data_IF_737111441303
#
_entry.id   IF_737111441303
#
_cell.length_a   1.000
_cell.length_b   1.000
_cell.length_c   1.000
_cell.angle_alpha   90.00
_cell.angle_beta   90.00
_cell.angle_gamma   90.00
#
_symmetry.space_group_name_H-M   'P 1'
#
loop_
_entity.id
_entity.type
_entity.pdbx_description
1 polymer ?
#
# COMPACT_ATOMS: atom_id res chain seq x y z
N UNK A 1 44.09 94.09 -52.04
CA UNK A 1 43.17 93.24 -50.09
C UNK A 1 41.85 92.26 -50.82
N UNK A 2 41.99 91.43 -51.23
CA UNK A 2 40.42 90.60 -51.47
C UNK A 2 40.41 88.99 -51.41
N UNK A 3 41.67 88.27 -51.61
CA UNK A 3 42.10 87.09 -51.21
C UNK A 3 42.53 86.46 -50.02
N UNK A 4 42.30 87.08 -49.34
CA UNK A 4 42.82 86.11 -47.72
C UNK A 4 41.54 86.38 -46.96
N UNK A 5 40.29 86.98 -46.98
CA UNK A 5 38.62 86.80 -46.60
C UNK A 5 37.95 85.64 -46.57
N UNK A 6 38.47 85.91 -48.65
CA UNK A 6 37.22 84.25 -48.75
C UNK A 6 38.72 83.04 -48.90
N UNK A 7 39.46 82.83 -48.29
CA UNK A 7 40.13 81.71 -48.06
C UNK A 7 39.91 81.14 -46.85
N UNK A 8 39.71 82.54 -45.81
CA UNK A 8 39.20 82.18 -44.31
C UNK A 8 37.78 81.50 -44.52
N UNK A 9 36.77 82.18 -45.30
CA UNK A 9 35.81 81.82 -45.50
C UNK A 9 35.29 80.57 -45.89
N UNK A 10 35.96 80.05 -46.89
CA UNK A 10 36.27 78.50 -47.28
C UNK A 10 36.82 77.67 -46.14
N UNK A 11 37.99 78.28 -45.73
CA UNK A 11 38.54 77.32 -44.82
C UNK A 11 37.42 77.17 -43.46
N UNK A 12 36.46 78.08 -43.15
CA UNK A 12 35.84 78.09 -41.93
C UNK A 12 34.57 77.25 -42.41
N UNK A 13 33.92 77.21 -43.27
CA UNK A 13 32.89 76.22 -44.56
C UNK A 13 33.49 74.52 -44.32
N UNK A 14 34.60 74.00 -44.53
CA UNK A 14 35.06 72.84 -44.56
C UNK A 14 35.19 72.70 -43.19
N UNK A 15 35.70 73.15 -42.18
CA UNK A 15 35.61 72.65 -40.69
C UNK A 15 34.26 72.81 -40.29
N UNK A 16 33.74 73.54 -40.44
CA UNK A 16 32.17 73.62 -40.20
C UNK A 16 31.66 72.19 -40.57
N UNK A 17 31.76 71.94 -41.96
CA UNK A 17 31.37 70.75 -42.65
C UNK A 17 32.00 69.77 -42.31
N UNK A 18 32.69 69.51 -41.78
CA UNK A 18 33.87 68.10 -41.74
C UNK A 18 33.42 68.17 -39.60
N UNK A 19 32.91 68.89 -39.16
CA UNK A 19 32.34 68.79 -37.61
C UNK A 19 30.46 68.20 -37.90
N UNK A 20 29.72 69.06 -38.66
CA UNK A 20 28.78 68.46 -39.24
C UNK A 20 28.68 66.89 -39.74
N UNK A 21 29.20 66.45 -40.40
CA UNK A 21 29.57 65.11 -40.88
C UNK A 21 30.19 64.20 -39.83
N UNK A 22 30.66 64.54 -38.90
CA UNK A 22 31.24 63.61 -37.57
C UNK A 22 30.38 63.59 -37.14
N UNK A 23 29.04 64.56 -36.47
CA UNK A 23 28.62 64.54 -35.37
C UNK A 23 27.34 63.71 -36.25
N UNK A 24 26.96 64.01 -37.61
CA UNK A 24 26.34 63.22 -38.62
C UNK A 24 26.71 61.33 -38.41
N UNK A 25 27.48 60.85 -38.51
CA UNK A 25 28.53 59.97 -38.55
C UNK A 25 28.51 59.42 -37.12
N UNK A 26 28.50 59.99 -35.98
CA UNK A 26 28.64 59.39 -34.59
C UNK A 26 26.65 59.27 -34.03
N UNK A 27 26.34 60.34 -34.56
CA UNK A 27 24.82 60.07 -34.41
C UNK A 27 23.83 58.89 -35.11
N UNK A 28 24.56 58.67 -35.96
CA UNK A 28 24.51 57.29 -37.00
C UNK A 28 24.63 56.15 -36.88
N UNK A 29 25.73 55.75 -35.86
CA UNK A 29 26.58 55.31 -35.25
C UNK A 29 25.69 54.65 -34.11
N UNK A 30 25.71 55.59 -33.20
CA UNK A 30 24.54 55.65 -31.98
C UNK A 30 23.48 54.67 -32.39
N UNK A 31 22.63 55.37 -33.45
CA UNK A 31 21.12 54.82 -33.96
C UNK A 31 21.02 53.38 -34.08
N UNK A 32 22.27 53.12 -35.32
CA UNK A 32 22.92 51.47 -35.37
C UNK A 32 22.85 50.70 -34.35
N UNK A 33 23.90 50.76 -33.03
CA UNK A 33 23.88 50.54 -32.09
C UNK A 33 22.77 50.34 -31.27
N UNK A 34 21.68 51.31 -31.34
CA UNK A 34 20.65 51.27 -30.41
C UNK A 34 19.78 49.85 -30.93
N UNK A 35 19.78 50.30 -32.35
CA UNK A 35 18.97 48.71 -32.96
C UNK A 35 19.20 47.98 -32.23
N UNK A 36 20.62 47.47 -32.89
CA UNK A 36 21.18 46.38 -32.60
C UNK A 36 20.97 45.82 -31.06
N UNK A 37 21.11 46.77 -30.22
CA UNK A 37 20.63 46.37 -28.78
C UNK A 37 19.18 46.16 -28.45
N UNK A 38 18.21 46.21 -29.34
CA UNK A 38 16.89 46.47 -29.17
C UNK A 38 16.49 44.84 -29.79
N UNK A 39 17.33 44.99 -30.93
CA UNK A 39 16.89 43.47 -31.77
C UNK A 39 17.65 42.02 -30.49
N UNK A 40 18.52 42.42 -30.14
CA UNK A 40 19.49 41.53 -29.34
C UNK A 40 18.48 41.19 -27.85
N UNK A 41 17.36 42.03 -27.24
CA UNK A 41 17.08 42.21 -25.67
C UNK A 41 15.45 41.40 -26.87
N UNK A 42 15.15 41.45 -27.60
CA UNK A 42 13.75 41.06 -28.26
C UNK A 42 14.30 39.51 -28.65
N UNK A 43 15.61 39.64 -28.92
CA UNK A 43 15.69 37.81 -29.49
C UNK A 43 16.33 37.17 -27.48
N UNK A 44 16.43 37.79 -26.72
CA UNK A 44 16.87 37.39 -25.86
C UNK A 44 15.03 37.16 -24.91
N UNK A 45 14.66 38.28 -24.98
CA UNK A 45 12.82 37.83 -24.54
C UNK A 45 12.50 36.45 -25.37
N UNK A 46 12.62 36.15 -26.72
CA UNK A 46 11.92 35.41 -27.20
C UNK A 46 12.76 34.01 -26.90
N UNK A 47 13.95 33.98 -26.33
CA UNK A 47 14.62 32.50 -26.09
C UNK A 47 14.15 32.09 -24.86
N UNK A 48 13.76 32.93 -23.94
CA UNK A 48 13.40 33.01 -22.56
C UNK A 48 12.12 32.89 -22.60
N UNK A 49 11.94 33.05 -23.27
CA UNK A 49 9.96 32.56 -23.51
C UNK A 49 9.50 31.08 -24.24
N UNK A 50 10.52 30.85 -24.96
CA UNK A 50 10.95 29.54 -25.67
C UNK A 50 11.46 28.09 -24.89
N UNK A 51 12.36 28.66 -23.93
CA UNK A 51 12.83 28.18 -22.61
C UNK A 51 11.79 28.01 -21.73
N UNK A 52 11.10 28.57 -21.28
CA UNK A 52 9.39 28.87 -20.36
C UNK A 52 8.95 27.77 -20.78
N UNK A 53 8.57 27.94 -22.05
CA UNK A 53 7.62 26.79 -22.54
C UNK A 53 8.09 25.36 -22.71
N UNK A 54 9.25 24.85 -22.51
CA UNK A 54 9.86 24.30 -22.80
C UNK A 54 10.03 23.18 -21.61
N UNK A 55 10.84 24.36 -20.66
CA UNK A 55 10.18 23.85 -18.72
C UNK A 55 8.88 23.40 -18.80
N UNK A 56 7.95 23.75 -18.99
CA UNK A 56 6.78 23.40 -18.70
C UNK A 56 6.27 22.40 -19.02
N UNK A 57 6.77 22.13 -20.82
CA UNK A 57 6.60 21.02 -21.49
C UNK A 57 7.01 19.58 -20.45
N UNK A 58 8.44 19.92 -20.34
CA UNK A 58 9.10 18.69 -19.62
C UNK A 58 8.12 18.45 -17.95
N UNK A 59 8.17 19.60 -17.45
CA UNK A 59 7.36 19.33 -15.80
C UNK A 59 6.33 18.83 -16.43
N UNK A 60 5.41 19.00 -17.32
CA UNK A 60 4.00 18.32 -17.65
C UNK A 60 4.40 16.99 -17.96
N UNK A 61 5.33 16.30 -18.61
CA UNK A 61 5.98 15.02 -18.86
C UNK A 61 6.37 14.42 -17.97
N UNK A 62 7.15 15.10 -16.78
CA UNK A 62 7.47 14.77 -15.44
C UNK A 62 6.56 14.36 -14.29
N UNK A 63 5.30 15.20 -14.46
CA UNK A 63 4.28 14.80 -13.86
C UNK A 63 3.33 13.59 -14.30
N UNK A 64 3.43 13.41 -16.18
CA UNK A 64 2.64 12.26 -16.48
C UNK A 64 3.56 11.15 -16.08
N UNK A 65 4.74 10.81 -16.15
CA UNK A 65 5.81 10.10 -15.63
C UNK A 65 5.68 9.17 -14.38
N UNK A 66 5.62 10.60 -13.34
CA UNK A 66 5.31 10.28 -12.28
C UNK A 66 4.07 9.27 -11.49
N UNK A 67 2.46 10.34 -12.41
CA UNK A 67 1.36 9.55 -12.41
C UNK A 67 1.41 7.99 -12.56
N UNK A 68 1.80 7.77 -13.80
CA UNK A 68 2.15 6.02 -14.25
C UNK A 68 2.66 5.57 -13.37
N UNK A 69 3.61 6.25 -12.74
CA UNK A 69 4.59 5.21 -11.38
C UNK A 69 2.95 4.93 -9.88
N UNK A 70 2.62 5.42 -10.07
CA UNK A 70 0.75 5.60 -9.11
C UNK A 70 0.50 4.21 -8.64
N UNK A 71 0.23 4.24 -10.13
CA UNK A 71 -0.91 3.06 -11.17
C UNK A 71 -0.43 1.49 -10.29
N UNK A 72 -1.81 1.07 -9.83
CA UNK A 72 -1.02 0.04 -9.06
C UNK A 72 -1.51 -1.21 -9.70
N UNK A 73 -1.07 -2.12 -10.69
CA UNK A 73 -2.16 -3.17 -11.58
C UNK A 73 -2.75 -3.89 -10.86
N UNK A 74 -4.19 -4.12 -11.22
CA UNK A 74 -5.00 -5.01 -10.25
C UNK A 74 -4.77 -6.16 -10.38
N UNK A 75 -3.86 -7.10 -10.85
CA UNK A 75 -3.42 -8.17 -11.07
C UNK A 75 -2.32 -8.46 -10.15
N UNK A 76 -1.84 -7.18 -9.73
CA UNK A 76 -0.44 -7.27 -8.56
C UNK A 76 -1.05 -7.43 -7.45
N UNK A 77 -2.23 -6.98 -6.78
CA UNK A 77 -3.19 -7.10 -6.21
C UNK A 77 -4.14 -8.54 -5.94
N UNK A 78 -4.21 -8.51 -6.56
CA UNK A 78 -4.49 -10.47 -6.78
C UNK A 78 -3.80 -11.48 -6.28
N UNK A 79 -2.70 -11.09 -6.95
CA UNK A 79 -1.70 -12.09 -6.99
C UNK A 79 -1.24 -12.13 -5.54
N UNK A 80 -1.02 -11.32 -4.90
CA UNK A 80 -0.96 -10.76 -3.27
C UNK A 80 -2.42 -11.02 -2.90
N UNK A 81 -3.38 -11.34 -2.34
CA UNK A 81 -4.76 -12.11 -2.22
C UNK A 81 -4.14 -13.55 -2.31
N UNK A 82 -4.01 -13.83 -3.58
CA UNK A 82 -3.65 -15.16 -3.71
C UNK A 82 -2.61 -15.88 -2.89
N UNK A 83 -1.63 -15.79 -2.62
CA UNK A 83 -0.32 -15.57 -1.77
C UNK A 83 -0.86 -15.62 -0.16
N UNK A 84 -1.27 -14.78 -0.18
CA UNK A 84 -1.85 -14.73 1.53
C UNK A 84 -2.93 -15.95 1.62
N UNK A 85 -3.59 -16.26 0.87
CA UNK A 85 -4.71 -17.46 0.90
C UNK A 85 -4.09 -19.01 1.35
N UNK A 86 -2.82 -18.62 0.49
CA UNK A 86 -2.47 -20.17 0.27
C UNK A 86 -1.18 -20.62 1.39
N UNK A 87 -0.90 -19.27 1.95
CA UNK A 87 -0.33 -18.77 3.97
C UNK A 87 -1.09 -19.18 4.71
N UNK A 88 -2.69 -18.44 4.64
CA UNK A 88 -3.35 -19.32 5.22
C UNK A 88 -3.85 -21.11 5.05
N UNK A 89 -4.28 -21.32 4.12
CA UNK A 89 -4.21 -22.32 3.86
C UNK A 89 -3.15 -22.83 4.07
N UNK A 90 -1.85 -22.96 4.17
CA UNK A 90 -0.83 -23.47 4.50
C UNK A 90 -0.71 -23.74 6.15
N UNK A 91 -0.86 -22.81 6.36
CA UNK A 91 -0.84 -23.03 8.26
C UNK A 91 -2.14 -23.85 8.50
N UNK A 92 -3.55 -23.64 8.12
CA UNK A 92 -4.54 -24.50 8.15
C UNK A 92 -4.71 -25.51 7.82
N UNK A 93 -3.47 -26.27 7.62
CA UNK A 93 -3.11 -28.27 6.70
C UNK A 93 -4.35 -27.97 5.90
N UNK A 94 -4.78 -27.15 5.47
CA UNK A 94 -5.19 -27.27 3.69
C UNK A 94 -4.58 -27.65 2.59
N UNK A 95 -4.78 -29.30 2.16
CA UNK A 95 -3.80 -29.69 1.88
C UNK A 95 -4.43 -29.93 -0.10
N UNK A 96 -5.26 -29.37 -0.58
CA UNK A 96 -5.62 -29.05 -2.11
C UNK A 96 -6.85 -28.45 -2.03
N UNK A 97 -6.85 -27.33 -3.48
CA UNK A 97 -7.75 -27.42 -4.47
C UNK A 97 -7.21 -27.47 -5.40
N UNK A 98 -8.17 -27.88 -6.28
CA UNK A 98 -7.57 -28.23 -7.99
C UNK A 98 -7.11 -26.74 -8.56
N UNK A 99 -5.56 -27.11 -9.45
CA UNK A 99 -5.18 -26.41 -10.43
C UNK A 99 -4.83 -24.91 -9.58
N UNK A 100 -4.23 -24.99 -8.97
CA UNK A 100 -3.00 -23.74 -9.08
C UNK A 100 -1.86 -23.89 -10.07
N UNK A 101 -1.78 -23.22 -10.56
CA UNK A 101 -0.87 -23.36 -11.84
C UNK A 101 0.57 -23.50 -11.19
N UNK A 102 1.82 -24.29 -11.72
CA UNK A 102 3.20 -24.18 -11.25
C UNK A 102 3.52 -22.38 -11.89
N UNK A 103 2.71 -22.00 -10.61
CA UNK A 103 4.01 -20.68 -9.84
C UNK A 103 4.57 -21.15 -8.96
N UNK A 104 4.98 -22.23 -8.45
CA UNK A 104 6.57 -22.39 -7.69
C UNK A 104 7.63 -21.15 -8.13
N UNK A 105 7.71 -20.11 -7.59
CA UNK A 105 8.64 -20.01 -7.34
C UNK A 105 9.08 -18.54 -6.51
N UNK A 106 8.04 -17.69 -6.84
CA UNK A 106 8.45 -16.16 -5.67
C UNK A 106 6.84 -15.81 -5.11
N UNK A 107 7.31 -16.08 -3.47
CA UNK A 107 6.75 -15.78 -2.40
C UNK A 107 7.22 -13.86 -3.21
N UNK A 108 5.68 -13.17 -2.73
CA UNK A 108 5.79 -11.86 -2.95
C UNK A 108 7.34 -11.51 -1.24
N UNK A 109 8.21 -10.57 -1.94
CA UNK A 109 9.52 -10.66 -1.34
C UNK A 109 9.11 -10.11 0.24
N UNK A 110 8.33 -9.11 -0.17
CA UNK A 110 7.69 -8.05 1.16
C UNK A 110 6.88 -9.05 2.44
N UNK A 111 6.19 -9.45 1.74
CA UNK A 111 5.30 -10.85 3.22
C UNK A 111 5.51 -11.87 3.53
N UNK A 112 7.16 -12.21 2.56
CA UNK A 112 7.87 -13.98 2.96
C UNK A 112 8.27 -13.66 4.21
N UNK A 113 9.07 -12.86 4.84
CA UNK A 113 9.25 -12.75 6.04
C UNK A 113 8.45 -12.82 7.62
N UNK A 114 7.42 -11.83 7.07
CA UNK A 114 6.08 -12.23 7.76
C UNK A 114 5.35 -13.10 7.98
N UNK A 115 5.31 -14.16 6.67
CA UNK A 115 4.45 -14.91 6.43
C UNK A 115 5.47 -16.45 7.21
N UNK A 116 6.49 -16.38 6.62
CA UNK A 116 7.84 -17.65 7.61
C UNK A 116 7.60 -17.29 8.59
N UNK A 117 7.55 -16.44 9.12
CA UNK A 117 7.75 -16.36 11.11
C UNK A 117 6.63 -16.73 11.43
N UNK A 118 5.12 -16.48 10.51
CA UNK A 118 3.72 -16.23 11.34
C UNK A 118 3.64 -17.88 11.67
N UNK A 119 4.19 -18.44 9.85
CA UNK A 119 3.99 -20.52 9.92
C UNK A 119 4.69 -20.46 11.02
N UNK A 120 5.69 -19.99 11.42
CA UNK A 120 6.87 -21.11 12.63
C UNK A 120 6.25 -20.78 13.86
N UNK A 121 5.25 -19.90 14.11
CA UNK A 121 5.13 -19.06 15.27
C UNK A 121 3.62 -19.97 15.37
N UNK A 122 2.63 -20.01 14.46
CA UNK A 122 1.41 -19.94 14.79
C UNK A 122 1.45 -21.72 14.06
N UNK A 123 2.47 -22.37 13.83
CA UNK A 123 1.91 -23.82 13.26
C UNK A 123 2.14 -25.03 14.73
N UNK A 124 3.24 -24.67 15.41
CA UNK A 124 3.17 -25.75 16.62
C UNK A 124 2.24 -25.88 17.64
N UNK A 125 1.49 -24.73 17.91
CA UNK A 125 0.84 -24.59 18.21
C UNK A 125 -0.48 -25.10 18.10
N UNK A 126 -1.27 -24.61 16.48
CA UNK A 126 -2.13 -25.43 15.70
C UNK A 126 -1.97 -27.05 15.73
N UNK A 127 -0.49 -27.36 15.72
CA UNK A 127 -0.42 -28.90 15.76
C UNK A 127 -0.68 -29.06 17.14
N UNK A 128 0.05 -28.99 18.24
CA UNK A 128 -0.67 -29.11 19.75
C UNK A 128 -1.88 -29.30 19.82
N UNK A 129 -2.75 -27.90 19.73
CA UNK A 129 -3.84 -27.35 20.12
C UNK A 129 -5.08 -29.20 19.38
N UNK A 130 -4.67 -29.34 17.75
CA UNK A 130 -5.64 -30.37 17.21
C UNK A 130 -5.11 -31.47 18.14
N UNK A 131 -4.42 -32.01 18.77
CA UNK A 131 -4.54 -32.91 19.63
C UNK A 131 -5.13 -33.49 20.75
N UNK A 132 -5.92 -31.96 20.88
CA UNK A 132 -6.80 -32.47 22.28
C UNK A 132 -7.97 -33.06 21.73
N UNK A 133 -8.50 -33.59 22.81
CA UNK A 133 -9.65 -34.51 23.31
C UNK A 133 -10.39 -33.45 23.92
N UNK A 134 -12.18 -34.23 23.28
CA UNK A 134 -13.22 -33.74 23.93
C UNK A 134 -13.47 -33.87 25.04
N UNK A 135 -13.97 -33.45 26.14
CA UNK A 135 -14.42 -33.85 27.81
C UNK A 135 -15.62 -34.40 27.47
N UNK A 136 -16.61 -34.78 28.20
CA UNK A 136 -18.02 -35.30 28.44
C UNK A 136 -18.60 -34.12 28.14
N UNK A 137 -18.41 -33.45 29.03
CA UNK A 137 -19.25 -31.61 29.01
C UNK A 137 -18.97 -30.70 27.99
N UNK A 138 -17.90 -31.16 27.22
CA UNK A 138 -17.59 -30.38 25.73
C UNK A 138 -18.48 -30.85 24.99
N UNK A 139 -18.56 -32.77 24.91
CA UNK A 139 -19.27 -33.19 23.99
C UNK A 139 -20.84 -32.77 24.31
N UNK A 140 -21.46 -32.94 25.66
CA UNK A 140 -22.61 -32.46 25.65
C UNK A 140 -23.41 -31.05 25.32
N UNK A 141 -22.32 -29.95 25.27
CA UNK A 141 -22.33 -28.22 25.09
C UNK A 141 -22.28 -28.76 23.62
N UNK A 142 -21.63 -29.10 22.84
CA UNK A 142 -21.91 -29.75 21.28
C UNK A 142 -23.34 -29.91 20.89
N UNK A 143 -23.84 -31.37 21.35
CA UNK A 143 -24.91 -31.52 21.37
C UNK A 143 -26.04 -30.60 21.22
N UNK A 144 -26.10 -29.24 22.48
CA UNK A 144 -27.15 -28.63 22.78
C UNK A 144 -26.73 -27.35 21.21
N UNK A 145 -25.75 -27.43 20.84
CA UNK A 145 -25.12 -25.86 19.92
C UNK A 145 -26.16 -27.00 18.35
N UNK A 146 -25.37 -27.99 18.34
CA UNK A 146 -26.42 -29.11 17.30
C UNK A 146 -27.88 -28.72 17.27
N UNK A 147 -28.48 -28.95 18.23
CA UNK A 147 -30.05 -28.26 18.56
C UNK A 147 -30.55 -27.11 17.44
N UNK A 148 -29.45 -25.98 17.29
CA UNK A 148 -29.70 -25.04 16.25
C UNK A 148 -29.76 -24.84 15.65
N UNK A 149 -30.69 -24.36 14.82
CA UNK A 149 -30.91 -24.57 13.33
C UNK A 149 -29.48 -24.43 12.17
N UNK A 150 -28.74 -22.83 12.24
CA UNK A 150 -28.09 -22.55 11.82
C UNK A 150 -26.69 -23.58 11.92
N UNK A 151 -26.63 -24.34 13.18
CA UNK A 151 -25.68 -25.58 13.40
C UNK A 151 -25.90 -26.61 12.83
N UNK A 152 -26.96 -26.43 12.34
CA UNK A 152 -27.60 -27.82 11.46
C UNK A 152 -27.32 -27.60 10.24
N UNK A 153 -27.25 -26.37 9.73
CA UNK A 153 -27.26 -25.96 8.46
C UNK A 153 -25.83 -26.08 7.78
N UNK A 154 -24.90 -25.48 8.87
CA UNK A 154 -23.93 -25.38 8.51
C UNK A 154 -22.61 -26.36 8.87
N UNK A 155 -23.05 -27.56 9.53
CA UNK A 155 -22.80 -28.84 9.65
C UNK A 155 -22.27 -29.71 8.60
N UNK A 156 -23.21 -29.94 7.56
CA UNK A 156 -23.12 -30.56 6.46
C UNK A 156 -22.39 -29.74 5.16
N UNK A 157 -22.37 -29.03 5.41
CA UNK A 157 -21.34 -27.56 4.85
C UNK A 157 -19.65 -27.77 4.98
N UNK A 158 -19.32 -27.62 6.12
CA UNK A 158 -18.14 -27.99 6.64
C UNK A 158 -17.74 -29.50 5.91
N UNK A 159 -18.31 -30.52 6.57
CA UNK A 159 -18.02 -31.70 6.57
C UNK A 159 -17.70 -31.91 4.84
N UNK A 160 -18.94 -31.60 3.81
CA UNK A 160 -18.28 -31.52 2.21
C UNK A 160 -17.39 -31.04 1.93
N UNK A 161 -16.71 -29.46 2.49
CA UNK A 161 -15.69 -28.86 2.34
C UNK A 161 -14.62 -29.52 2.83
N UNK A 162 -14.31 -30.11 4.13
CA UNK A 162 -13.44 -30.69 4.70
C UNK A 162 -12.99 -32.19 3.59
N UNK A 163 -14.30 -33.13 2.90
CA UNK A 163 -14.02 -34.33 2.06
C UNK A 163 -13.58 -34.20 0.72
N UNK A 164 -13.97 -32.49 0.49
CA UNK A 164 -13.54 -31.85 -0.68
C UNK A 164 -12.04 -31.37 -0.67
N UNK A 165 -11.36 -31.44 0.74
CA UNK A 165 -10.03 -31.62 0.43
C UNK A 165 -9.40 -32.38 0.91
N UNK A 166 -9.73 -33.64 1.05
CA UNK A 166 -9.66 -35.28 0.99
C UNK A 166 -9.36 -35.59 2.57
N UNK A 167 -10.05 -34.45 3.45
CA UNK A 167 -9.92 -34.92 5.16
C UNK A 167 -10.80 -35.53 5.58
N UNK A 168 -10.12 -37.29 6.29
CA UNK A 168 -10.88 -38.29 6.91
C UNK A 168 -11.43 -37.75 7.75
N UNK A 169 -12.84 -37.76 8.06
CA UNK A 169 -13.39 -37.25 9.03
C UNK A 169 -14.14 -38.81 9.43
N UNK A 170 -13.80 -39.44 10.62
CA UNK A 170 -14.29 -40.71 11.80
C UNK A 170 -15.71 -40.70 11.54
N UNK A 171 -16.66 -41.79 11.38
CA UNK A 171 -17.80 -41.79 11.81
C UNK A 171 -18.17 -42.52 13.32
N UNK A 172 -18.81 -42.06 14.51
CA UNK A 172 -19.13 -42.85 15.11
C UNK A 172 -20.57 -42.98 15.06
N UNK A 173 -21.22 -44.00 16.06
CA UNK A 173 -22.54 -44.04 16.72
C UNK A 173 -22.66 -43.06 17.64
N UNK A 174 -23.86 -42.13 17.28
CA UNK A 174 -23.69 -41.51 18.83
C UNK A 174 -24.36 -42.29 20.03
N UNK A 175 -23.95 -42.67 20.83
CA UNK A 175 -24.65 -43.24 22.16
C UNK A 175 -25.92 -42.82 22.73
N UNK A 176 -25.99 -41.80 22.51
CA UNK A 176 -27.34 -41.25 22.72
C UNK A 176 -28.48 -41.11 22.02
N UNK A 177 -27.87 -40.43 20.92
CA UNK A 177 -28.64 -40.62 19.40
C UNK A 177 -29.00 -42.13 18.75
N UNK A 178 -28.45 -42.79 18.95
CA UNK A 178 -27.41 -44.08 18.53
C UNK A 178 -27.86 -43.73 16.61
N UNK A 179 -27.76 -42.71 16.14
CA UNK A 179 -27.56 -42.23 14.73
C UNK A 179 -25.90 -42.26 14.16
N UNK A 180 -25.84 -42.50 13.04
CA UNK A 180 -24.25 -42.36 12.44
C UNK A 180 -24.32 -40.70 12.57
N UNK A 181 -23.22 -40.05 12.92
CA UNK A 181 -22.34 -39.00 13.42
C UNK A 181 -21.27 -38.56 12.98
N UNK A 182 -20.62 -37.79 12.83
CA UNK A 182 -18.92 -37.35 12.70
C UNK A 182 -18.32 -37.10 14.00
N UNK A 183 -17.36 -37.97 14.31
CA UNK A 183 -16.77 -37.70 15.65
C UNK A 183 -15.83 -36.03 15.94
N UNK A 184 -16.55 -35.46 17.07
CA UNK A 184 -16.51 -34.44 17.51
C UNK A 184 -14.46 -33.96 17.41
N UNK A 185 -14.32 -33.15 16.53
CA UNK A 185 -12.64 -33.03 16.85
C UNK A 185 -11.90 -31.76 17.11
N UNK A 186 -10.84 -31.06 17.02
CA UNK A 186 -10.48 -29.95 17.07
C UNK A 186 -10.50 -29.14 15.88
N UNK A 187 -10.16 -30.38 14.89
CA UNK A 187 -9.88 -29.69 13.27
C UNK A 187 -11.49 -29.95 12.87
N UNK A 188 -12.18 -30.85 13.13
CA UNK A 188 -13.60 -30.41 12.50
C UNK A 188 -14.24 -29.08 13.07
N UNK A 189 -14.22 -28.44 14.01
CA UNK A 189 -14.31 -27.05 14.36
C UNK A 189 -14.00 -26.11 14.12
N UNK A 190 -12.56 -26.12 14.11
CA UNK A 190 -11.48 -24.96 13.31
C UNK A 190 -11.90 -25.12 11.95
N UNK A 191 -11.81 -25.86 10.86
CA UNK A 191 -12.89 -26.25 9.68
C UNK A 191 -14.36 -25.66 9.63
N UNK A 192 -15.01 -25.54 10.57
CA UNK A 192 -15.68 -25.06 10.73
C UNK A 192 -16.01 -23.46 10.65
N UNK A 193 -15.08 -23.22 11.46
CA UNK A 193 -14.94 -21.49 12.12
C UNK A 193 -14.42 -20.92 10.76
N UNK A 194 -13.73 -21.58 10.06
CA UNK A 194 -12.88 -21.07 8.42
C UNK A 194 -14.50 -20.93 7.75
N UNK A 195 -15.09 -21.99 7.52
CA UNK A 195 -16.16 -21.83 6.72
C UNK A 195 -16.96 -20.51 6.97
N UNK A 196 -17.54 -20.81 8.46
CA UNK A 196 -18.31 -19.60 8.54
C UNK A 196 -17.61 -17.93 8.54
N UNK A 197 -15.96 -17.64 8.62
CA UNK A 197 -15.27 -16.77 8.09
C UNK A 197 -15.49 -16.32 6.75
N UNK A 198 -15.25 -17.16 5.69
CA UNK A 198 -15.76 -17.13 4.26
C UNK A 198 -17.24 -17.37 4.00
N UNK A 199 -18.10 -17.30 4.73
CA UNK A 199 -19.58 -17.37 4.50
C UNK A 199 -19.50 -15.92 5.09
N UNK A 200 -19.33 -15.01 6.46
CA UNK A 200 -19.40 -13.98 6.32
C UNK A 200 -18.87 -13.00 5.47
N UNK A 201 -17.74 -13.35 4.66
CA UNK A 201 -16.94 -12.27 3.81
C UNK A 201 -18.02 -12.00 2.14
N UNK A 202 -18.75 -13.50 1.81
CA UNK A 202 -19.16 -13.69 1.26
C UNK A 202 -20.66 -12.63 1.40
N UNK A 203 -21.19 -12.85 2.08
CA UNK A 203 -22.36 -11.55 2.55
C UNK A 203 -22.31 -10.31 2.54
N UNK A 204 -21.21 -10.04 3.03
CA UNK A 204 -20.25 -8.60 3.18
C UNK A 204 -20.11 -7.96 1.42
N UNK A 205 -19.44 -9.25 0.78
CA UNK A 205 -19.56 -8.50 -0.62
C UNK A 205 -20.84 -8.46 -1.52
N UNK A 206 -21.80 -9.39 -0.61
CA UNK A 206 -22.99 -9.30 -1.37
C UNK A 206 -23.94 -7.78 -1.49
N UNK A 207 -23.30 -7.45 0.05
CA UNK A 207 -24.35 -6.14 0.22
C UNK A 207 -23.71 -4.96 -0.44
N UNK A 208 -22.34 -5.21 -0.56
CA UNK A 208 -21.82 -4.15 -0.93
C UNK A 208 -21.71 -3.67 -2.44
N UNK A 209 -22.41 -4.78 -3.34
CA UNK A 209 -23.15 -4.68 -4.71
C UNK A 209 -24.40 -4.77 -4.80
N UNK A 210 -25.55 -4.92 -3.66
CA UNK A 210 -26.74 -4.46 -4.14
C UNK A 210 -26.79 -3.01 -3.27
N UNK A 211 -25.61 -2.65 -2.41
CA UNK A 211 -25.62 -0.81 -2.06
C UNK A 211 -24.99 -0.15 -3.67
N UNK A 212 -24.17 -0.58 -4.16
CA UNK A 212 -23.40 0.03 -5.37
C UNK A 212 -24.59 -0.27 -6.50
N UNK A 213 -25.18 -0.72 -6.66
CA UNK A 213 -26.73 -1.01 -7.62
C UNK A 213 -28.21 -0.56 -7.19
N UNK A 214 -28.02 0.41 -5.77
CA UNK A 214 -29.06 1.06 -5.05
C UNK A 214 -30.03 0.49 -5.04
N UNK A 215 -30.06 -1.03 -4.55
CA UNK A 215 -30.98 -1.69 -3.98
C UNK A 215 -31.29 -1.45 -2.46
N UNK A 216 -30.59 -0.72 -1.70
CA UNK A 216 -31.27 -0.38 -0.41
C UNK A 216 -30.55 1.12 -0.11
N UNK A 217 -31.57 2.03 -0.41
CA UNK A 217 -31.09 3.22 0.05
C UNK A 217 -30.82 3.63 1.56
N UNK A 218 -31.65 2.66 2.29
CA UNK A 218 -31.79 2.85 4.31
C UNK A 218 -30.96 2.28 4.39
N UNK A 219 -29.82 1.22 3.75
CA UNK A 219 -28.74 0.72 4.36
C UNK A 219 -27.35 1.44 4.72
N UNK A 220 -27.42 3.02 3.93
CA UNK A 220 -26.31 3.46 3.90
C UNK A 220 -26.08 4.25 5.56
N UNK A 221 -27.13 4.11 6.22
CA UNK A 221 -27.12 4.71 7.67
C UNK A 221 -26.30 3.67 8.53
N UNK A 222 -26.64 2.21 7.83
CA UNK A 222 -26.13 1.08 8.22
C UNK A 222 -24.19 0.62 8.30
N UNK A 223 -24.04 1.16 6.93
CA UNK A 223 -22.76 0.86 6.20
C UNK A 223 -21.52 1.32 7.91
N UNK A 224 -21.61 2.31 8.44
CA UNK A 224 -20.74 2.45 9.50
C UNK A 224 -19.78 0.88 10.74
N UNK A 225 -21.11 -0.09 10.71
CA UNK A 225 -20.80 -0.63 11.38
C UNK A 225 -20.54 -2.13 10.81
N UNK A 226 -20.06 -2.49 9.62
CA UNK A 226 -19.79 -3.39 9.10
C UNK A 226 -18.49 -3.85 8.56
N UNK A 227 -17.99 -2.49 8.41
CA UNK A 227 -16.02 -2.59 7.94
C UNK A 227 -15.60 -3.01 8.97
N UNK A 228 -16.09 -2.72 10.45
CA UNK A 228 -15.32 -2.78 11.64
C UNK A 228 -15.27 -4.39 11.69
N UNK A 229 -15.78 -5.56 10.92
CA UNK A 229 -16.06 -7.00 11.41
C UNK A 229 -14.98 -7.49 10.05
N UNK A 230 -13.68 -7.73 10.56
CA UNK A 230 -12.79 -8.18 9.53
C UNK A 230 -13.04 -9.77 9.55
N UNK A 231 -12.54 -10.33 8.44
CA UNK A 231 -12.72 -11.97 8.25
C UNK A 231 -12.28 -13.07 9.11
N UNK A 232 -11.72 -12.30 9.89
CA UNK A 232 -10.98 -12.91 11.19
C UNK A 232 -11.56 -12.02 12.49
N UNK A 233 -12.21 -11.84 12.81
CA UNK A 233 -12.38 -11.43 14.00
C UNK A 233 -12.55 -11.95 15.49
N UNK A 234 -12.00 -11.68 16.19
CA UNK A 234 -11.91 -12.68 17.73
C UNK A 234 -13.09 -12.54 18.66
N UNK A 235 -13.19 -13.51 19.37
CA UNK A 235 -14.30 -13.85 20.24
C UNK A 235 -15.01 -12.30 21.07
N UNK A 236 -13.63 -11.92 21.44
CA UNK A 236 -14.25 -10.67 22.73
C UNK A 236 -14.70 -9.82 21.86
N UNK A 237 -14.33 -9.84 20.30
CA UNK A 237 -14.59 -8.47 19.27
C UNK A 237 -16.01 -8.59 18.49
N UNK A 238 -16.23 -10.24 18.74
CA UNK A 238 -17.90 -10.71 18.29
C UNK A 238 -18.83 -10.35 19.16
N UNK A 239 -18.27 -10.75 20.87
CA UNK A 239 -19.04 -10.23 21.85
C UNK A 239 -19.41 -8.81 22.13
N UNK A 240 -18.41 -8.14 21.79
CA UNK A 240 -19.05 -6.56 22.25
C UNK A 240 -19.71 -6.34 20.50
N UNK A 241 -19.38 -6.87 19.88
CA UNK A 241 -20.57 -6.53 18.10
C UNK A 241 -21.86 -6.89 18.60
N UNK A 242 -22.20 -8.10 19.39
CA UNK A 242 -23.43 -8.63 19.29
C UNK A 242 -23.77 -8.34 20.70
N UNK A 243 -23.31 -7.26 21.23
CA UNK A 243 -23.59 -6.68 22.38
C UNK A 243 -24.32 -5.20 21.95
N UNK A 244 -23.89 -4.73 20.83
CA UNK A 244 -23.69 -3.22 21.10
C UNK A 244 -24.27 -2.56 19.76
N UNK A 245 -25.50 -3.45 18.77
CA UNK A 245 -25.42 -3.45 17.33
C UNK A 245 -27.46 -3.64 17.60
N UNK A 246 -28.19 -3.00 16.98
CA UNK A 246 -29.33 -3.13 16.14
C UNK A 246 -29.22 -4.47 14.97
N UNK A 247 -30.34 -5.06 14.57
CA UNK A 247 -30.42 -6.26 13.61
C UNK A 247 -29.25 -5.77 12.68
N UNK A 248 -28.81 -6.73 12.73
CA UNK A 248 -27.90 -6.69 11.20
C UNK A 248 -28.57 -7.46 10.23
N UNK A 249 -28.31 -6.67 9.02
CA UNK A 249 -28.96 -7.00 7.72
C UNK A 249 -28.61 -8.59 7.03
N UNK A 250 -29.54 -9.47 6.75
CA UNK A 250 -28.98 -10.75 6.17
C UNK A 250 -28.90 -11.45 7.25
N UNK A 251 -27.96 -12.62 6.53
CA UNK A 251 -27.96 -13.97 7.59
C UNK A 251 -26.63 -13.60 8.58
N UNK A 252 -25.96 -12.39 8.37
CA UNK A 252 -24.82 -11.95 8.90
C UNK A 252 -24.83 -12.30 10.72
N UNK A 253 -26.04 -11.49 11.44
CA UNK A 253 -26.18 -11.99 13.05
C UNK A 253 -25.80 -13.37 13.43
N UNK A 254 -26.73 -13.94 12.76
CA UNK A 254 -26.78 -15.46 12.87
C UNK A 254 -25.70 -16.31 12.59
N UNK A 255 -24.80 -16.02 11.56
CA UNK A 255 -23.19 -16.46 11.17
C UNK A 255 -22.71 -16.28 12.50
N UNK A 256 -22.25 -14.33 12.86
CA UNK A 256 -21.84 -14.53 13.83
C UNK A 256 -22.23 -15.18 15.21
N UNK A 257 -23.28 -15.37 15.26
CA UNK A 257 -23.31 -15.59 16.64
C UNK A 257 -23.02 -17.98 16.63
N UNK A 258 -23.65 -17.52 14.98
CA UNK A 258 -22.40 -19.31 15.09
C UNK A 258 -20.46 -19.20 15.33
N UNK A 259 -20.28 -18.14 14.96
CA UNK A 259 -18.88 -18.03 15.02
C UNK A 259 -18.33 -17.78 16.42
N UNK A 260 -19.43 -16.99 17.15
CA UNK A 260 -18.91 -16.54 18.79
C UNK A 260 -18.88 -18.07 19.02
N UNK A 261 -20.15 -18.72 18.87
CA UNK A 261 -20.15 -19.96 20.15
C UNK A 261 -19.15 -20.93 19.41
N UNK A 262 -18.70 -21.45 18.42
CA UNK A 262 -17.79 -22.03 17.89
C UNK A 262 -16.43 -21.52 18.44
N UNK A 263 -16.11 -20.33 18.74
CA UNK A 263 -14.67 -20.06 19.63
C UNK A 263 -14.86 -20.25 20.48
N UNK A 264 -16.14 -20.17 21.34
CA UNK A 264 -16.11 -20.07 22.61
C UNK A 264 -15.70 -21.73 23.31
N UNK A 265 -16.55 -22.56 22.17
CA UNK A 265 -15.83 -24.07 22.52
C UNK A 265 -14.28 -24.26 22.46
N UNK A 266 -13.82 -23.79 21.02
CA UNK A 266 -12.56 -24.10 20.91
C UNK A 266 -11.63 -23.20 22.20
N UNK A 267 -11.74 -22.48 22.82
CA UNK A 267 -11.19 -21.70 23.47
C UNK A 267 -11.35 -22.46 24.66
N UNK A 268 -12.39 -22.67 25.02
CA UNK A 268 -12.87 -23.63 26.53
C UNK A 268 -12.04 -25.08 26.12
N UNK A 269 -11.91 -25.98 25.28
CA UNK A 269 -11.21 -26.65 25.28
C UNK A 269 -9.58 -26.66 24.63
N UNK A 270 -9.06 -25.30 24.57
CA UNK A 270 -7.97 -25.22 24.25
C UNK A 270 -7.32 -23.96 24.24
N UNK A 271 -6.64 -23.89 25.49
CA UNK A 271 -6.04 -22.10 25.16
C UNK A 271 -4.86 -21.86 24.80
N UNK A 272 -4.00 -23.31 24.35
CA UNK A 272 -3.23 -23.31 23.21
C UNK A 272 -3.55 -22.62 21.83
N UNK A 273 -4.88 -23.26 21.58
CA UNK A 273 -5.92 -23.29 20.38
C UNK A 273 -6.36 -21.51 20.29
N UNK A 274 -6.29 -20.96 21.62
CA UNK A 274 -7.02 -19.09 21.49
C UNK A 274 -5.14 -18.73 21.17
N UNK A 275 -4.40 -18.98 22.05
CA UNK A 275 -3.29 -18.42 21.52
C UNK A 275 -2.35 -18.40 19.74
N UNK A 276 -2.75 -19.43 19.69
CA UNK A 276 -2.62 -20.19 18.06
C UNK A 276 -3.34 -18.78 17.46
N UNK A 277 -4.87 -18.79 17.83
CA UNK A 277 -5.63 -18.21 16.64
C UNK A 277 -5.17 -17.08 16.68
N UNK A 278 -5.06 -16.42 18.14
CA UNK A 278 -4.50 -14.78 18.09
C UNK A 278 -3.38 -14.44 17.58
N UNK A 279 -2.59 -15.19 17.65
CA UNK A 279 -1.00 -15.11 16.98
C UNK A 279 -1.39 -14.80 15.38
N UNK A 280 -2.36 -15.77 14.76
CA UNK A 280 -2.30 -15.98 13.43
C UNK A 280 -2.95 -14.64 12.66
N UNK A 281 -4.14 -14.07 13.72
CA UNK A 281 -4.74 -13.13 12.80
C UNK A 281 -4.16 -11.89 13.13
N UNK A 282 -3.07 -11.79 14.28
CA UNK A 282 -2.33 -10.56 14.61
C UNK A 282 -1.04 -10.58 12.88
N UNK A 283 -0.40 -11.85 12.78
CA UNK A 283 0.30 -11.90 11.22
C UNK A 283 -0.32 -11.35 10.22
N UNK A 284 -1.61 -12.00 10.32
CA UNK A 284 -2.51 -11.83 9.09
C UNK A 284 -2.98 -10.10 9.05
N UNK A 285 -3.11 -9.00 9.95
CA UNK A 285 -3.37 -7.95 10.07
C UNK A 285 -2.00 -7.16 9.86
N UNK A 286 -0.76 -7.61 10.22
CA UNK A 286 0.41 -7.13 9.58
C UNK A 286 0.35 -7.14 8.61
N UNK A 287 0.01 -8.50 7.82
CA UNK A 287 0.19 -8.48 6.36
C UNK A 287 -0.70 -7.22 5.44
N UNK A 288 -2.09 -7.58 6.10
CA UNK A 288 -2.81 -6.50 5.71
C UNK A 288 -2.46 -5.06 5.91
N UNK A 289 -1.85 -4.76 6.71
CA UNK A 289 -1.07 -3.31 6.99
C UNK A 289 -0.15 -3.15 5.82
N UNK A 290 0.66 -4.27 5.36
CA UNK A 290 1.85 -3.53 4.39
C UNK A 290 1.28 -3.67 3.09
N UNK A 291 0.17 -4.39 2.89
CA UNK A 291 -0.98 -4.04 1.41
C UNK A 291 -1.29 -2.73 1.38
N UNK A 292 -2.27 -2.35 2.78
CA UNK A 292 -2.32 -0.59 2.85
C UNK A 292 -1.09 0.38 2.85
N UNK A 293 -0.13 0.10 3.22
CA UNK A 293 1.19 1.11 2.98
C UNK A 293 1.85 1.16 1.45
N UNK A 294 1.69 -0.01 0.79
CA UNK A 294 2.15 -0.49 -0.33
C UNK A 294 0.64 0.54 -1.71
N UNK A 295 -0.55 0.97 -0.79
CA UNK A 295 -1.36 1.51 -1.55
C UNK A 295 -1.41 2.92 -1.54
N UNK A 296 -0.52 3.58 -0.64
CA UNK A 296 -0.76 4.47 0.07
C UNK A 296 -0.82 5.90 -1.06
N UNK A 297 0.46 5.66 -1.91
CA UNK A 297 0.74 6.77 -2.86
C UNK A 297 -0.27 6.55 -4.54
N UNK A 298 -1.25 5.36 -4.08
CA UNK A 298 -2.11 5.82 -5.39
C UNK A 298 -3.50 6.53 -5.45
N UNK A 299 -2.93 7.41 -7.24
CA UNK A 299 -3.88 8.39 -6.98
C UNK A 299 -5.13 8.69 -6.14
N UNK A 300 -5.94 7.31 -5.82
CA UNK A 300 -7.22 7.52 -5.36
C UNK A 300 -7.07 8.13 -3.45
N UNK A 301 -6.00 7.35 -3.19
CA UNK A 301 -5.73 7.60 -1.65
C UNK A 301 -5.16 8.97 -1.42
N UNK A 302 -5.95 9.32 -0.09
CA UNK A 302 -6.09 10.80 0.22
C UNK A 302 -4.89 10.96 1.16
N UNK A 303 -4.25 12.46 1.02
CA UNK A 303 -3.60 12.37 2.88
C UNK A 303 -4.11 12.28 3.81
N UNK A 304 -5.38 12.19 4.12
CA UNK A 304 -6.24 11.62 5.61
C UNK A 304 -6.38 10.49 5.26
N UNK A 305 -6.32 9.85 4.29
CA UNK A 305 -6.50 8.34 4.81
C UNK A 305 -5.12 8.13 5.33
N UNK A 306 -4.16 8.29 4.61
CA UNK A 306 -3.04 7.69 5.37
C UNK A 306 -2.60 8.27 7.11
N UNK A 307 -2.93 9.46 7.01
CA UNK A 307 -2.73 10.18 8.49
C UNK A 307 -3.80 9.31 9.55
N UNK A 308 -4.68 8.76 8.85
CA UNK A 308 -5.92 7.99 9.86
C UNK A 308 -5.38 6.33 9.99
N UNK A 309 -4.91 5.99 8.65
CA UNK A 309 -3.89 4.66 8.84
C UNK A 309 -2.72 4.76 10.13
N UNK A 310 -1.63 5.42 9.75
CA UNK A 310 -0.59 6.38 10.58
C UNK A 310 -1.07 6.19 12.28
N UNK A 311 -2.05 6.97 12.83
CA UNK A 311 -2.65 7.15 13.71
C UNK A 311 -3.02 5.54 14.50
N UNK A 312 -3.98 4.85 13.37
CA UNK A 312 -4.01 3.63 13.59
C UNK A 312 -3.11 2.59 14.14
N UNK A 313 -2.30 2.56 13.24
CA UNK A 313 -1.38 1.62 13.46
C UNK A 313 -0.10 1.96 14.98
N UNK A 314 0.20 3.45 15.04
CA UNK A 314 0.48 3.80 16.92
C UNK A 314 -0.54 3.41 17.65
N UNK A 315 -1.65 3.15 17.39
CA UNK A 315 -2.35 3.12 18.54
C UNK A 315 -2.64 1.51 18.75
N UNK A 316 -2.88 0.78 17.67
CA UNK A 316 -2.32 -0.68 18.21
C UNK A 316 -1.13 -1.01 18.47
N UNK A 317 0.30 -0.57 18.17
CA UNK A 317 1.26 -0.63 18.72
C UNK A 317 1.48 -0.41 19.98
N UNK A 318 0.55 0.49 20.43
CA UNK A 318 1.02 0.63 22.17
C UNK A 318 -0.75 -0.22 22.49
N UNK A 319 -1.58 -0.38 22.28
CA UNK A 319 -2.29 -1.75 22.96
C UNK A 319 -1.81 -3.17 22.66
N UNK A 320 -1.28 -3.57 21.72
CA UNK A 320 -0.62 -4.81 21.69
C UNK A 320 0.66 -5.17 22.83
N UNK A 321 1.57 -3.57 22.84
CA UNK A 321 2.97 -3.95 23.72
C UNK A 321 1.97 -4.29 25.67
N UNK A 322 0.80 -4.52 25.67
CA UNK A 322 0.41 -4.80 27.01
C UNK A 322 0.02 -5.80 27.49
N UNK A 323 -0.39 -6.52 26.04
CA UNK A 323 -0.76 -8.21 26.29
C UNK A 323 -0.12 -9.09 25.35
N UNK A 324 1.27 -9.13 25.02
CA UNK A 324 1.80 -9.59 23.99
C UNK A 324 3.45 -10.05 24.77
N UNK A 325 3.28 -10.42 25.88
CA UNK A 325 4.84 -10.61 26.77
C UNK A 325 5.14 -11.96 26.24
N UNK A 326 4.51 -12.81 24.99
CA UNK A 326 5.15 -14.05 24.44
C UNK A 326 6.04 -14.01 22.98
N UNK A 327 5.89 -12.75 22.53
CA UNK A 327 6.77 -13.16 20.82
C UNK A 327 8.40 -12.08 20.88
N UNK A 328 8.29 -12.77 19.91
CA UNK A 328 10.09 -12.82 19.90
C UNK A 328 9.66 -11.06 18.90
N UNK A 329 11.14 -11.00 19.50
CA UNK A 329 11.68 -9.23 19.50
C UNK A 329 11.86 -8.72 17.90
N UNK A 330 11.53 -10.08 17.31
CA UNK A 330 11.89 -9.71 15.02
C UNK A 330 10.49 -9.75 14.64
N UNK A 331 9.45 -9.44 15.17
CA UNK A 331 8.05 -9.47 14.78
C UNK A 331 7.96 -7.91 14.51
N UNK A 332 7.85 -7.05 13.33
CA UNK A 332 7.31 -5.76 12.82
C UNK A 332 5.87 -5.33 13.85
N UNK A 333 6.33 -4.31 13.94
CA UNK A 333 4.87 -3.39 14.49
C UNK A 333 4.21 -2.66 13.44
N UNK A 334 2.13 -2.81 13.92
CA UNK A 334 1.92 -2.40 12.50
C UNK A 334 2.47 -1.00 11.97
N UNK A 335 3.08 0.36 12.67
CA UNK A 335 3.79 1.27 11.71
C UNK A 335 4.81 0.49 11.06
N UNK A 336 5.91 -0.41 10.88
CA UNK A 336 6.66 -0.99 10.28
C UNK A 336 6.05 -1.60 9.26
N UNK A 337 5.13 -2.50 9.50
CA UNK A 337 4.48 -3.15 8.59
C UNK A 337 4.29 -2.22 7.09
N UNK A 338 3.46 -0.90 7.76
CA UNK A 338 2.93 0.23 6.94
C UNK A 338 4.21 0.86 6.29
N UNK A 339 5.01 1.21 6.85
CA UNK A 339 6.16 1.82 6.19
C UNK A 339 7.06 0.56 5.03
N UNK A 340 7.02 -0.65 5.49
CA UNK A 340 7.43 -1.67 4.87
C UNK A 340 6.90 -1.33 3.35
N UNK A 341 5.34 -1.57 3.29
CA UNK A 341 4.70 -1.92 2.15
C UNK A 341 5.01 -0.40 1.32
N UNK A 342 5.11 0.94 1.70
CA UNK A 342 5.74 2.11 0.92
C UNK A 342 6.62 2.38 0.53
N UNK A 343 8.04 1.31 1.19
CA UNK A 343 9.50 1.30 1.18
C UNK A 343 9.28 0.34 -0.28
N UNK A 344 8.63 -0.88 -0.16
CA UNK A 344 8.23 -1.42 -1.72
C UNK A 344 7.65 -0.93 -2.63
N UNK A 345 6.60 -0.12 -2.16
CA UNK A 345 6.26 0.54 -4.03
C UNK A 345 7.18 1.82 -4.20
N UNK A 346 7.65 2.04 -3.33
CA UNK A 346 9.40 3.38 -3.88
C UNK A 346 10.43 2.36 -4.76
N UNK A 347 10.94 1.22 -4.03
CA UNK A 347 11.50 0.31 -4.90
C UNK A 347 10.99 -0.38 -6.68
N UNK A 348 9.48 -0.47 -6.76
CA UNK A 348 9.04 -1.01 -7.44
C UNK A 348 8.52 0.27 -8.53
N UNK A 349 8.49 1.06 -8.15
CA UNK A 349 8.04 2.54 -8.75
C UNK A 349 9.20 3.33 -9.50
N UNK A 350 10.18 3.20 -8.73
CA UNK A 350 11.58 4.05 -9.20
C UNK A 350 12.02 2.81 -10.37
N UNK A 351 11.53 1.59 -10.16
CA UNK A 351 12.03 0.49 -11.58
C UNK A 351 11.67 0.58 -12.66
N UNK A 352 10.67 1.55 -12.61
CA UNK A 352 9.28 1.76 -13.66
C UNK A 352 9.49 3.28 -14.13
N UNK A 353 10.31 4.17 -13.48
CA UNK A 353 10.36 5.19 -14.17
C UNK A 353 11.30 5.74 -14.97
N UNK A 354 11.33 6.04 -16.40
CA UNK A 354 12.14 6.19 -17.08
C UNK A 354 13.46 7.18 -16.41
N UNK A 355 13.12 8.45 -16.04
CA UNK A 355 14.00 9.31 -15.16
C UNK A 355 13.98 9.22 -13.49
N UNK A 356 14.59 8.03 -12.98
CA UNK A 356 14.46 7.68 -11.24
C UNK A 356 14.79 8.65 -10.59
N UNK A 357 15.87 9.86 -10.88
CA UNK A 357 16.08 11.18 -9.94
C UNK A 357 14.68 12.01 -10.06
N UNK A 358 14.13 11.97 -10.76
CA UNK A 358 12.53 12.68 -10.90
C UNK A 358 11.68 11.73 -10.15
N UNK A 359 11.46 10.69 -10.22
CA UNK A 359 10.94 9.88 -9.45
C UNK A 359 11.32 10.40 -8.03
N UNK A 360 12.13 10.58 -7.23
CA UNK A 360 12.86 10.78 -6.12
C UNK A 360 12.33 12.30 -5.87
N UNK A 361 12.14 13.13 -6.47
CA UNK A 361 12.07 14.75 -6.35
C UNK A 361 10.23 14.61 -6.17
N UNK A 362 9.63 14.10 -7.06
CA UNK A 362 8.11 14.55 -7.14
C UNK A 362 7.89 13.67 -6.14
N UNK A 363 8.54 12.94 -5.67
CA UNK A 363 8.01 12.04 -3.98
C UNK A 363 8.53 12.79 -2.97
N UNK A 364 9.19 13.28 -2.52
CA UNK A 364 9.49 14.35 -1.41
C UNK A 364 8.78 15.57 -1.50
N UNK A 365 7.95 15.97 -2.27
CA UNK A 365 7.03 16.74 -2.42
C UNK A 365 5.81 16.38 -1.89
N UNK A 366 5.32 15.25 -1.90
CA UNK A 366 4.59 14.71 -1.10
C UNK A 366 4.43 14.49 0.04
N UNK A 367 3.23 15.52 0.37
CA UNK A 367 2.53 15.73 1.98
C UNK A 367 2.42 14.26 2.76
N UNK A 368 1.81 13.55 2.18
CA UNK A 368 2.06 11.88 2.91
C UNK A 368 3.39 11.47 3.15
N UNK A 369 4.44 11.79 2.60
CA UNK A 369 5.99 11.26 2.90
C UNK A 369 6.39 11.39 4.38
N UNK A 370 5.84 12.91 4.02
CA UNK A 370 6.29 13.41 5.91
C UNK A 370 5.37 12.94 7.10
N UNK A 371 4.01 12.71 6.48
CA UNK A 371 3.22 11.95 7.71
C UNK A 371 3.22 10.66 8.29
N UNK A 372 4.05 9.91 7.05
CA UNK A 372 4.66 8.42 6.86
C UNK A 372 5.63 8.36 8.10
N UNK A 373 6.87 8.87 7.33
CA UNK A 373 8.08 8.88 7.59
C UNK A 373 9.08 10.34 8.58
N UNK A 374 8.31 11.12 9.16
CA UNK A 374 8.42 11.94 9.32
C UNK A 374 9.58 13.40 8.79
N UNK A 375 9.08 14.58 9.79
CA UNK A 375 9.94 15.16 8.91
C UNK A 375 11.28 15.72 8.88
N UNK A 376 12.20 14.76 9.71
CA UNK A 376 13.55 14.52 9.92
C UNK A 376 14.18 14.23 8.95
N UNK A 377 12.95 12.73 8.99
CA UNK A 377 13.65 11.49 7.65
C UNK A 377 13.86 12.33 6.19
N UNK A 378 11.97 12.72 5.90
CA UNK A 378 12.02 12.97 4.51
C UNK A 378 13.10 14.28 4.33
N UNK A 379 13.84 14.94 5.04
CA UNK A 379 14.69 16.28 5.16
C UNK A 379 16.07 15.89 4.76
N UNK A 380 16.61 14.56 5.11
CA UNK A 380 17.79 13.60 5.03
C UNK A 380 17.44 13.03 3.71
N UNK A 381 16.47 12.76 3.54
CA UNK A 381 16.04 12.53 1.90
C UNK A 381 16.04 13.21 0.71
N UNK A 382 15.45 14.84 1.07
CA UNK A 382 15.65 15.52 -0.12
C UNK A 382 17.32 16.07 -0.12
N UNK A 383 18.24 16.18 1.24
CA UNK A 383 19.37 16.73 1.31
C UNK A 383 20.78 15.65 0.45
N UNK A 384 20.21 14.19 0.43
CA UNK A 384 20.73 13.08 -0.62
C UNK A 384 20.45 13.57 -1.74
N UNK A 385 19.03 13.35 -2.24
CA UNK A 385 18.77 13.88 -3.44
C UNK A 385 19.24 14.95 -4.18
N UNK A 386 19.57 15.96 -3.87
CA UNK A 386 20.16 17.39 -3.55
C UNK A 386 21.82 17.00 -3.86
N UNK A 387 22.19 16.44 -3.52
CA UNK A 387 23.57 15.56 -3.31
C UNK A 387 24.01 15.30 -4.62
N UNK A 388 22.87 14.46 -5.05
CA UNK A 388 23.09 13.42 -6.18
C UNK A 388 22.92 13.83 -7.66
N UNK A 389 21.96 15.22 -7.33
CA UNK A 389 21.78 16.00 -8.17
C UNK A 389 22.70 17.04 -8.52
N UNK A 390 23.60 17.36 -8.08
CA UNK A 390 25.07 18.40 -7.78
C UNK A 390 26.22 16.87 -8.36
N UNK A 391 26.23 16.07 -8.68
CA UNK A 391 26.80 14.86 -8.87
C UNK A 391 26.56 14.59 -10.38
N UNK A 392 25.69 14.63 -10.78
CA UNK A 392 24.97 14.46 -12.19
C UNK A 392 24.83 15.65 -13.19
N UNK A 393 24.70 16.54 -12.43
CA UNK A 393 25.24 18.29 -12.90
C UNK A 393 26.89 18.18 -13.60
N UNK A 394 27.99 18.13 -12.56
CA UNK A 394 28.96 17.74 -12.24
C UNK A 394 29.92 16.56 -13.59
N UNK A 395 29.01 15.03 -13.51
CA UNK A 395 29.05 14.31 -14.92
C UNK A 395 28.69 15.01 -16.06
N UNK A 396 27.77 15.57 -15.78
CA UNK A 396 27.24 15.90 -17.54
C UNK A 396 27.90 17.11 -18.03
N UNK A 397 28.79 17.97 -17.02
CA UNK A 397 29.67 18.82 -17.74
C UNK A 397 31.01 18.35 -18.00
N UNK A 398 31.57 17.62 -17.19
CA UNK A 398 32.54 16.75 -17.78
C UNK A 398 32.38 15.88 -18.48
N UNK A 399 31.52 15.29 -19.12
CA UNK A 399 31.22 14.69 -20.47
C UNK A 399 30.91 15.26 -21.24
N UNK A 400 30.32 16.79 -21.50
CA UNK A 400 30.60 17.70 -22.74
C UNK A 400 31.59 18.32 -22.89
N UNK A 401 32.71 18.42 -21.67
CA UNK A 401 34.02 18.97 -21.80
C UNK A 401 35.01 17.63 -22.57
N UNK A 402 34.96 16.65 -22.74
CA UNK A 402 35.35 15.49 -22.76
C UNK A 402 34.63 15.29 -24.06
N UNK A 403 33.43 15.60 -24.46
CA UNK A 403 32.75 15.19 -25.83
C UNK A 403 32.40 13.50 -25.79
N UNK A 404 32.47 12.97 -24.34
CA UNK A 404 32.14 11.65 -24.03
C UNK A 404 30.58 11.31 -23.74
N UNK A 405 29.82 10.17 -24.38
CA UNK A 405 28.73 9.80 -24.09
C UNK A 405 28.25 9.48 -22.76
N UNK A 406 27.57 10.09 -21.87
CA UNK A 406 26.90 9.33 -20.89
C UNK A 406 26.11 8.68 -20.64
N UNK A 407 26.35 7.59 -20.11
CA UNK A 407 25.34 6.70 -19.71
C UNK A 407 24.50 6.79 -18.38
N UNK A 408 23.27 7.26 -18.36
CA UNK A 408 22.93 7.53 -17.52
C UNK A 408 21.40 6.65 -16.97
N UNK A 409 21.81 5.37 -16.42
CA UNK A 409 20.88 4.32 -15.86
C UNK A 409 21.06 4.39 -14.81
N UNK A 410 20.81 4.94 -13.50
CA UNK A 410 21.50 4.56 -11.96
C UNK A 410 20.09 4.35 -11.42
N UNK A 411 20.36 3.72 -10.99
CA UNK A 411 19.34 2.66 -9.89
C UNK A 411 18.68 3.76 -9.18
N UNK A 412 19.11 4.92 -8.25
CA UNK A 412 19.16 5.71 -6.75
C UNK A 412 17.97 4.93 -6.06
N UNK A 413 17.88 3.41 -5.75
CA UNK A 413 17.00 3.24 -4.78
C UNK A 413 17.45 2.89 -3.41
N UNK A 414 18.86 2.95 -3.01
CA UNK A 414 19.77 3.30 -2.24
C UNK A 414 18.69 4.75 -1.31
N UNK A 415 18.16 5.14 -1.72
CA UNK A 415 17.75 6.82 -1.17
C UNK A 415 16.66 6.16 -0.20
N UNK A 416 16.11 4.59 -0.96
CA UNK A 416 15.23 4.29 0.55
C UNK A 416 15.55 4.22 2.03
N UNK A 417 17.10 4.14 1.93
CA UNK A 417 17.84 3.96 2.90
C UNK A 417 18.33 5.17 4.01
N UNK A 418 18.01 6.10 3.55
CA UNK A 418 17.69 7.46 4.20
C UNK A 418 16.48 7.83 4.77
N UNK A 419 15.15 6.57 4.63
CA UNK A 419 14.24 6.38 5.65
C UNK A 419 13.99 5.39 6.63
N UNK A 420 15.24 4.74 6.97
CA UNK A 420 15.19 4.23 7.79
C UNK A 420 15.42 4.29 9.25
#
# INVERSE_FOLDING_TARGET
MGNYDTFIVIVGIFIAGGIICSLWLANHQKKQLSEQLEKCEKLLQLKDRECAIYRNIIAQWEQKLFQKTQRIPKEWIKQWDEEVRYWERSILGIKKIGHISESKEQQHPMIRDICAQGYADTFFLYEKAMEVEFTAEHIERINELMKRPIFKETYPKVVRLMRKNRIIIEKFVDPLTRKKRYKPTMLLFHWWLYMIDDMITAEYKQQQKDKASGLYRDLASLEIWFEDIPKYTEYETLKKILRGFGTMPGDCDVLCVCKRELLSLLYDVSSDYKAARETFIYYKQLIDTVKEGYMAFEENCRYSTVEKAMKACRKRDKEEKKDLVVLNEKIPTFEEAYKLGIKEWMKSSNEKCDNRLIFWEQLTRQTKLKAIFGEEKVKKLEEAIEKDQKQFENEIQEAVLANRYLNYNKSYAYLINTLE
#
